data_IF_613886415483
#
_entry.id   IF_613886415483
#
_cell.length_a   1.000
_cell.length_b   1.000
_cell.length_c   1.000
_cell.angle_alpha   90.00
_cell.angle_beta   90.00
_cell.angle_gamma   90.00
#
_symmetry.space_group_name_H-M   'P 1'
#
loop_
_entity.id
_entity.type
_entity.pdbx_description
1 polymer ?
#
# COMPACT_ATOMS: atom_id res chain seq x y z
N UNK A 1 8.82 -21.18 -28.57
CA UNK A 1 7.24 -20.93 -27.92
C UNK A 1 7.54 -21.46 -26.71
N UNK A 2 7.80 -20.63 -25.79
CA UNK A 2 8.06 -20.83 -24.33
C UNK A 2 8.06 -20.05 -23.56
N UNK A 3 7.38 -18.29 -23.56
CA UNK A 3 7.94 -17.28 -22.69
C UNK A 3 6.13 -16.24 -22.09
N UNK A 4 5.10 -17.06 -22.71
CA UNK A 4 4.00 -16.71 -22.95
C UNK A 4 2.64 -17.09 -22.15
N UNK A 5 3.52 -18.30 -21.61
CA UNK A 5 2.24 -19.02 -20.60
C UNK A 5 2.24 -18.52 -19.00
N UNK A 6 3.73 -17.51 -18.45
CA UNK A 6 4.14 -17.62 -17.67
C UNK A 6 3.04 -16.38 -16.69
N UNK A 7 3.08 -15.09 -17.28
CA UNK A 7 2.69 -14.25 -17.01
C UNK A 7 0.64 -14.22 -17.14
N UNK A 8 0.24 -14.93 -17.82
CA UNK A 8 -1.28 -14.95 -17.98
C UNK A 8 -2.13 -15.92 -17.17
N UNK A 9 -0.96 -16.63 -15.96
CA UNK A 9 -1.75 -17.32 -14.57
C UNK A 9 -1.43 -16.34 -13.78
N UNK A 10 -1.08 -15.50 -13.33
CA UNK A 10 -1.05 -14.13 -12.45
C UNK A 10 -2.18 -13.30 -11.92
N UNK A 11 -3.06 -13.29 -12.88
CA UNK A 11 -4.23 -12.77 -13.06
C UNK A 11 -5.37 -13.57 -13.26
N UNK A 12 -5.24 -14.62 -13.49
CA UNK A 12 -6.64 -15.48 -13.72
C UNK A 12 -6.28 -16.13 -12.54
N UNK A 13 -5.49 -16.38 -11.85
CA UNK A 13 -5.48 -17.02 -10.29
C UNK A 13 -5.52 -16.05 -10.02
N UNK A 14 -5.81 -14.84 -9.52
CA UNK A 14 -6.17 -13.52 -8.61
C UNK A 14 -7.87 -13.89 -8.99
N UNK A 15 -8.36 -13.74 -9.93
CA UNK A 15 -9.78 -13.81 -10.39
C UNK A 15 -10.95 -15.13 -9.83
N UNK A 16 -9.79 -16.48 -10.32
CA UNK A 16 -10.41 -17.57 -10.06
C UNK A 16 -9.85 -18.17 -8.17
N UNK A 17 -9.23 -16.97 -7.58
CA UNK A 17 -9.25 -17.05 -6.03
C UNK A 17 -10.41 -16.29 -5.46
N UNK A 18 -10.94 -15.54 -6.55
CA UNK A 18 -12.23 -15.14 -5.84
C UNK A 18 -13.93 -16.19 -5.54
N UNK A 19 -13.26 -17.51 -5.68
CA UNK A 19 -13.56 -18.74 -5.55
C UNK A 19 -14.13 -18.41 -3.80
N UNK A 20 -16.00 -18.38 -3.50
CA UNK A 20 -15.96 -18.79 -2.12
C UNK A 20 -15.43 -19.82 -1.69
N UNK A 21 -14.58 -20.56 -1.32
CA UNK A 21 -14.07 -21.53 -0.66
C UNK A 21 -13.11 -20.74 0.80
N UNK A 22 -12.77 -19.48 0.89
CA UNK A 22 -12.31 -18.75 1.82
C UNK A 22 -12.95 -18.69 2.99
N UNK A 23 -14.68 -18.88 3.26
CA UNK A 23 -15.22 -18.42 3.92
C UNK A 23 -15.21 -19.73 4.73
N UNK A 24 -14.89 -20.56 4.85
CA UNK A 24 -14.86 -22.35 5.42
C UNK A 24 -13.61 -22.01 6.11
N UNK A 25 -12.54 -21.32 5.96
CA UNK A 25 -11.24 -22.23 6.30
C UNK A 25 -10.25 -21.60 7.07
N UNK A 26 -10.78 -20.07 7.55
CA UNK A 26 -9.75 -19.29 8.33
C UNK A 26 -10.55 -18.23 8.90
N UNK A 27 -11.64 -19.02 9.44
CA UNK A 27 -12.69 -18.39 10.79
C UNK A 27 -12.40 -18.94 12.15
N UNK A 28 -11.15 -19.77 12.20
CA UNK A 28 -10.65 -20.17 13.29
C UNK A 28 -9.91 -19.12 13.99
N UNK A 29 -8.76 -19.04 13.88
CA UNK A 29 -7.72 -18.21 14.44
C UNK A 29 -7.98 -17.09 14.91
N UNK A 30 -8.80 -16.25 14.32
CA UNK A 30 -9.44 -14.45 14.91
C UNK A 30 -10.28 -15.07 15.78
N UNK A 31 -11.41 -15.84 15.86
CA UNK A 31 -12.40 -16.16 16.38
C UNK A 31 -11.94 -16.51 17.22
N UNK A 32 -11.15 -17.44 17.53
CA UNK A 32 -10.19 -18.15 18.50
C UNK A 32 -9.63 -17.19 19.50
N UNK A 33 -8.71 -16.02 18.52
CA UNK A 33 -7.95 -15.36 19.59
C UNK A 33 -8.95 -14.22 20.41
N UNK A 34 -10.25 -13.92 19.51
CA UNK A 34 -11.28 -13.28 20.51
C UNK A 34 -11.76 -14.27 21.70
N UNK A 35 -12.40 -15.77 21.40
CA UNK A 35 -12.55 -16.49 22.33
C UNK A 35 -11.41 -16.45 23.89
N UNK A 36 -10.20 -16.58 23.57
CA UNK A 36 -9.40 -16.13 24.29
C UNK A 36 -9.16 -15.42 25.28
N UNK A 37 -9.37 -14.11 24.44
CA UNK A 37 -9.38 -12.81 25.37
C UNK A 37 -10.60 -12.83 26.20
N UNK A 38 -11.98 -12.91 25.90
CA UNK A 38 -13.19 -13.08 26.42
C UNK A 38 -12.85 -13.74 27.64
N UNK A 39 -12.39 -15.60 27.61
CA UNK A 39 -11.57 -16.26 28.47
C UNK A 39 -10.64 -15.44 29.53
N UNK A 40 -10.40 -14.49 29.47
CA UNK A 40 -9.59 -13.86 30.09
C UNK A 40 -9.52 -12.15 30.79
N UNK A 41 -10.34 -12.29 31.50
CA UNK A 41 -11.14 -10.89 31.83
C UNK A 41 -10.05 -10.03 31.92
N UNK A 42 -8.67 -9.88 32.72
CA UNK A 42 -7.56 -9.08 32.74
C UNK A 42 -7.32 -8.56 31.34
N UNK A 43 -7.69 -9.06 30.29
CA UNK A 43 -7.05 -8.54 29.09
C UNK A 43 -8.41 -7.83 28.12
N UNK A 44 -9.62 -7.87 28.57
CA UNK A 44 -10.97 -7.16 27.78
C UNK A 44 -10.93 -6.02 28.22
N UNK A 45 -11.62 -4.95 27.38
CA UNK A 45 -12.17 -3.78 27.78
C UNK A 45 -13.28 -3.32 26.98
N UNK A 46 -14.30 -3.52 28.06
CA UNK A 46 -15.62 -3.61 27.56
C UNK A 46 -16.05 -2.18 26.73
N UNK A 47 -15.23 -1.28 26.71
CA UNK A 47 -15.58 0.43 25.95
C UNK A 47 -15.16 -0.45 24.42
N UNK A 48 -14.36 -1.38 23.91
CA UNK A 48 -14.12 -1.79 22.62
C UNK A 48 -14.34 -2.86 22.14
N UNK A 49 -14.75 -2.64 20.89
CA UNK A 49 -15.29 -3.88 19.52
C UNK A 49 -14.24 -5.26 19.83
N UNK A 50 -14.78 -6.35 19.89
CA UNK A 50 -14.27 -7.63 19.71
C UNK A 50 -12.35 -7.23 18.86
N UNK A 51 -12.88 -6.90 17.39
CA UNK A 51 -12.24 -6.58 16.60
C UNK A 51 -10.83 -5.38 17.68
N UNK A 52 -11.17 -4.37 17.80
CA UNK A 52 -10.27 -2.98 19.10
C UNK A 52 -9.50 -4.16 20.34
N UNK A 53 -9.94 -4.91 21.03
CA UNK A 53 -9.32 -5.51 21.58
C UNK A 53 -7.93 -6.38 20.91
N UNK A 54 -8.82 -7.20 20.10
CA UNK A 54 -7.64 -7.95 19.81
C UNK A 54 -6.45 -6.93 18.88
N UNK A 55 -6.87 -6.00 18.24
CA UNK A 55 -5.73 -5.03 17.87
C UNK A 55 -4.94 -4.46 19.07
N UNK A 56 -5.52 -4.53 20.00
CA UNK A 56 -4.99 -3.68 21.03
C UNK A 56 -4.06 -4.74 21.43
N UNK A 57 -4.37 -5.88 22.01
CA UNK A 57 -3.79 -6.66 22.74
C UNK A 57 -2.21 -7.26 21.59
N UNK A 58 -2.34 -7.25 20.87
CA UNK A 58 -1.32 -7.28 19.32
C UNK A 58 -0.41 -6.10 19.82
N UNK A 59 -0.80 -5.21 19.88
CA UNK A 59 -0.31 -3.86 20.20
C UNK A 59 0.57 -3.84 21.14
N UNK A 60 0.28 -4.31 22.27
CA UNK A 60 0.59 -4.24 23.95
C UNK A 60 1.67 -5.48 23.67
N UNK A 61 1.84 -6.74 23.52
CA UNK A 61 2.37 -7.73 22.90
C UNK A 61 4.32 -6.84 22.05
N UNK A 62 3.57 -6.60 21.17
CA UNK A 62 4.59 -6.08 20.39
C UNK A 62 5.55 -4.74 21.19
N UNK A 63 4.90 -4.15 22.17
CA UNK A 63 5.29 -3.03 22.96
C UNK A 63 6.28 -3.06 23.86
N UNK A 64 6.25 -5.38 24.22
CA UNK A 64 6.81 -5.39 25.46
C UNK A 64 6.13 -5.16 26.77
N UNK A 65 4.28 -5.29 26.63
CA UNK A 65 3.58 -4.33 27.83
C UNK A 65 2.52 -5.10 27.89
N UNK A 66 2.24 -5.06 29.24
CA UNK A 66 0.63 -5.51 29.65
C UNK A 66 -0.14 -4.51 29.01
N UNK A 67 -1.63 -5.52 28.90
CA UNK A 67 -2.48 -4.30 28.75
C UNK A 67 -2.87 -3.13 29.63
N UNK A 68 -3.01 -3.88 31.16
CA UNK A 68 -2.90 -2.33 32.07
C UNK A 68 -1.75 -1.55 32.09
N UNK A 69 -0.50 -2.00 31.52
CA UNK A 69 0.57 -0.54 31.32
C UNK A 69 0.01 -0.09 30.27
N UNK A 70 -0.22 -0.35 29.11
CA UNK A 70 -0.47 0.25 28.19
C UNK A 70 -1.50 1.21 28.59
N UNK A 71 -2.77 0.91 29.32
CA UNK A 71 -3.75 1.95 29.43
C UNK A 71 -2.95 2.95 30.77
N UNK A 72 -2.49 2.26 31.45
CA UNK A 72 -1.92 3.65 32.18
C UNK A 72 -1.02 4.46 31.80
N UNK A 73 -0.03 4.11 30.91
CA UNK A 73 0.83 5.08 30.39
C UNK A 73 0.05 5.74 29.27
N UNK A 74 -1.38 5.35 28.85
CA UNK A 74 -2.63 6.03 28.09
C UNK A 74 -3.21 7.27 28.96
N UNK A 75 -3.50 6.66 30.33
CA UNK A 75 -3.98 7.44 30.93
C UNK A 75 -3.08 9.27 32.05
N UNK A 76 -2.05 8.68 31.85
CA UNK A 76 -0.91 9.52 32.30
C UNK A 76 -0.84 10.57 31.04
N UNK A 77 -0.80 10.41 29.89
CA UNK A 77 -0.72 11.33 28.40
C UNK A 77 -2.20 11.69 28.47
N UNK A 78 -2.79 11.17 28.61
CA UNK A 78 -4.52 11.69 27.79
C UNK A 78 -4.96 12.98 28.68
N UNK A 79 -5.12 14.19 28.49
CA UNK A 79 -6.32 14.77 28.94
C UNK A 79 -7.70 14.02 29.75
N UNK A 80 -7.83 14.58 31.13
CA UNK A 80 -9.13 14.43 31.62
C UNK A 80 -10.00 14.60 30.75
N UNK A 81 -10.34 15.54 30.06
CA UNK A 81 -11.72 15.72 28.82
C UNK A 81 -11.88 14.72 27.77
N UNK A 82 -10.60 14.03 27.76
CA UNK A 82 -10.59 12.90 26.77
C UNK A 82 -11.41 11.80 27.05
N UNK A 83 -11.00 11.48 28.43
CA UNK A 83 -11.03 9.88 29.07
C UNK A 83 -12.61 9.76 29.25
N UNK A 84 -13.85 10.82 29.34
CA UNK A 84 -15.07 10.86 29.92
C UNK A 84 -16.25 11.13 28.07
N UNK A 85 -14.84 10.82 27.56
CA UNK A 85 -16.06 11.23 26.26
C UNK A 85 -16.56 9.83 25.32
N UNK A 86 -17.43 9.55 24.31
CA UNK A 86 -18.02 8.73 23.41
C UNK A 86 -16.81 8.38 22.19
N UNK A 87 -15.80 9.20 22.27
CA UNK A 87 -14.44 8.46 21.41
C UNK A 87 -13.38 7.93 22.17
N UNK A 88 -13.29 7.68 23.60
CA UNK A 88 -12.25 6.73 24.29
C UNK A 88 -11.69 5.46 23.54
N UNK A 89 -12.91 4.29 23.07
CA UNK A 89 -12.53 3.69 22.64
C UNK A 89 -11.26 3.93 20.82
N UNK A 90 -11.80 5.10 20.29
CA UNK A 90 -11.45 5.26 19.27
C UNK A 90 -10.05 5.72 19.58
N UNK A 91 -9.63 7.01 20.31
CA UNK A 91 -8.49 7.38 20.93
C UNK A 91 -7.52 6.49 21.21
N UNK A 92 -8.17 6.16 22.26
CA UNK A 92 -7.56 4.71 23.19
C UNK A 92 -6.76 3.88 21.70
N UNK A 93 -7.54 3.00 21.06
CA UNK A 93 -7.19 2.34 19.22
C UNK A 93 -5.84 3.00 18.88
N UNK A 94 -6.31 3.96 18.58
CA UNK A 94 -5.14 5.02 17.94
C UNK A 94 -4.28 5.28 18.83
N UNK A 95 -4.32 5.29 19.71
CA UNK A 95 -2.78 5.62 20.74
C UNK A 95 -1.70 4.26 20.80
N UNK A 96 -2.44 3.03 20.46
CA UNK A 96 -2.26 1.78 20.75
C UNK A 96 -1.67 1.90 19.91
N UNK A 97 -2.41 1.71 18.09
CA UNK A 97 -1.61 1.85 17.03
C UNK A 97 -0.61 2.56 17.00
N UNK A 98 -0.81 4.07 16.62
CA UNK A 98 0.67 4.79 17.00
C UNK A 98 1.63 3.79 17.47
N UNK A 99 1.69 3.24 19.06
CA UNK A 99 2.62 3.15 19.60
C UNK A 99 3.48 2.06 19.02
N UNK A 100 2.38 0.87 18.35
CA UNK A 100 3.08 -0.41 18.20
C UNK A 100 3.58 -0.08 16.81
N UNK A 101 3.16 1.03 15.86
CA UNK A 101 3.52 1.25 14.52
C UNK A 101 4.61 1.83 14.60
N UNK A 102 5.08 2.80 15.53
CA UNK A 102 6.42 3.80 15.58
C UNK A 102 7.47 2.33 16.15
N UNK A 103 7.20 1.11 16.59
CA UNK A 103 8.18 0.72 17.09
C UNK A 103 8.41 -0.60 15.98
N UNK A 104 7.33 -1.10 14.92
CA UNK A 104 7.58 -2.40 14.33
C UNK A 104 7.92 -1.34 12.71
N UNK A 105 8.31 -0.31 12.12
CA UNK A 105 8.75 0.33 11.03
C UNK A 105 9.96 0.44 11.27
N UNK A 106 10.85 1.03 12.80
CA UNK A 106 12.21 0.49 12.96
C UNK A 106 12.90 -0.47 12.64
N UNK A 107 12.22 -1.75 11.79
CA UNK A 107 12.76 -2.87 11.51
C UNK A 107 13.15 -3.11 9.95
N UNK A 108 13.99 -3.36 9.92
CA UNK A 108 14.27 -3.37 8.10
C UNK A 108 13.44 -4.47 7.34
N UNK A 109 12.70 -4.34 6.40
CA UNK A 109 11.88 -4.92 5.31
C UNK A 109 10.38 -5.18 6.34
N UNK A 110 10.21 -4.23 7.57
CA UNK A 110 8.95 -4.46 8.01
C UNK A 110 7.54 -4.80 6.86
N UNK A 111 7.82 -3.98 5.94
CA UNK A 111 6.46 -4.65 4.64
C UNK A 111 6.69 -5.53 4.29
N UNK A 112 7.62 -6.95 4.11
CA UNK A 112 7.51 -8.07 3.98
C UNK A 112 7.53 -8.92 4.90
N UNK A 113 7.17 -8.36 6.47
CA UNK A 113 6.37 -9.10 7.45
C UNK A 113 4.91 -9.41 7.32
N UNK A 114 4.35 -10.82 7.25
CA UNK A 114 2.84 -10.53 7.08
C UNK A 114 2.11 -10.68 8.13
N UNK A 115 2.98 -10.50 9.65
CA UNK A 115 2.48 -10.33 11.02
C UNK A 115 2.10 -8.49 10.90
N UNK A 116 2.88 -8.21 10.19
CA UNK A 116 2.83 -6.18 10.31
C UNK A 116 1.76 -6.43 9.54
N UNK A 117 1.78 -6.63 8.32
CA UNK A 117 0.69 -6.38 7.22
C UNK A 117 -0.85 -7.17 7.35
N UNK A 118 -1.16 -7.79 8.50
CA UNK A 118 -2.61 -8.34 8.97
C UNK A 118 -2.67 -7.71 10.06
N UNK A 119 -1.57 -7.09 10.87
CA UNK A 119 -1.91 -6.11 12.00
C UNK A 119 -2.69 -5.03 11.13
N UNK A 120 -1.55 -4.29 10.46
CA UNK A 120 -2.11 -3.00 9.79
C UNK A 120 -3.34 -3.16 8.97
N UNK A 121 -3.67 -4.45 8.68
CA UNK A 121 -5.18 -4.61 8.05
C UNK A 121 -5.95 -4.21 9.28
N UNK A 122 -5.96 -5.55 10.25
CA UNK A 122 -7.22 -5.64 11.30
C UNK A 122 -7.11 -4.37 12.59
N UNK A 123 -6.16 -3.19 12.27
CA UNK A 123 -5.90 -2.17 12.48
C UNK A 123 -6.76 -0.81 11.83
N UNK A 124 -7.00 -0.96 10.60
CA UNK A 124 -7.74 -0.09 9.55
C UNK A 124 -9.31 -0.76 10.17
N UNK A 125 -9.59 -2.15 10.31
CA UNK A 125 -10.98 -2.77 10.39
C UNK A 125 -11.46 -2.12 11.79
N UNK A 126 -10.75 -2.35 12.55
CA UNK A 126 -10.88 -1.98 13.90
C UNK A 126 -11.13 -0.51 14.05
N UNK A 127 -10.32 0.51 13.29
CA UNK A 127 -10.62 1.82 13.72
C UNK A 127 -12.18 2.26 13.06
N UNK A 128 -12.79 1.70 11.75
CA UNK A 128 -14.02 1.77 11.16
C UNK A 128 -14.85 1.90 12.45
N UNK A 129 -14.85 0.52 13.20
CA UNK A 129 -15.72 -0.01 14.28
C UNK A 129 -14.80 0.38 15.44
N UNK A 130 -14.45 0.87 16.52
CA UNK A 130 -13.72 0.84 17.63
C UNK A 130 -14.44 0.84 18.98
N UNK A 131 -15.77 0.73 19.24
CA UNK A 131 -16.64 1.08 20.30
C UNK A 131 -17.43 -0.18 20.38
N UNK A 132 -17.77 -0.93 21.59
CA UNK A 132 -18.32 -2.02 21.72
C UNK A 132 -20.11 -1.95 20.99
N UNK A 133 -20.53 -0.56 21.27
CA UNK A 133 -21.79 0.12 20.75
C UNK A 133 -21.77 -0.27 18.97
N UNK A 134 -20.92 -0.26 18.38
CA UNK A 134 -20.78 -0.51 16.59
C UNK A 134 -21.39 -2.01 16.96
N UNK A 135 -20.94 -2.38 17.49
CA UNK A 135 -21.78 -4.10 17.06
C UNK A 135 -22.90 -4.27 16.62
N UNK A 136 -24.14 -4.16 16.55
CA UNK A 136 -25.29 -4.09 16.10
C UNK A 136 -25.25 -3.84 14.28
N UNK A 137 -24.16 -2.34 14.15
CA UNK A 137 -23.93 -1.66 13.07
C UNK A 137 -22.80 -2.19 12.08
N UNK A 138 -22.31 -3.47 12.58
CA UNK A 138 -21.31 -4.22 11.98
C UNK A 138 -21.73 -5.15 11.17
N UNK A 139 -22.72 -6.04 12.05
CA UNK A 139 -23.92 -7.12 11.70
C UNK A 139 -24.71 -6.86 10.17
N UNK A 140 -25.30 -5.45 10.58
CA UNK A 140 -26.08 -5.03 9.51
C UNK A 140 -25.26 -4.65 8.41
N UNK A 141 -24.33 -4.12 8.22
CA UNK A 141 -23.57 -3.38 7.08
C UNK A 141 -22.53 -4.95 6.72
N UNK A 142 -21.88 -5.08 7.12
CA UNK A 142 -21.58 -6.84 7.00
C UNK A 142 -22.39 -7.72 5.86
N UNK A 143 -23.78 -7.71 6.15
CA UNK A 143 -25.03 -8.43 5.41
C UNK A 143 -25.08 -7.68 3.77
N UNK A 144 -24.70 -6.55 3.83
CA UNK A 144 -24.77 -5.45 3.02
C UNK A 144 -23.40 -5.96 2.21
N UNK A 145 -22.09 -5.99 2.36
CA UNK A 145 -21.25 -5.43 1.54
C UNK A 145 -20.57 -6.60 0.73
N UNK A 146 -21.11 -6.14 -0.61
CA UNK A 146 -19.79 -6.90 -1.51
C UNK A 146 -18.55 -5.66 -1.79
N UNK A 147 -18.29 -4.20 -1.01
CA UNK A 147 -17.76 -3.34 -1.50
C UNK A 147 -16.50 -3.55 -0.58
N UNK A 148 -16.08 -4.14 0.43
CA UNK A 148 -15.36 -3.80 1.60
C UNK A 148 -13.88 -4.55 0.95
N UNK A 149 -12.73 -3.99 1.68
CA UNK A 149 -11.59 -4.24 1.05
C UNK A 149 -11.01 -5.36 1.74
N UNK A 150 -10.95 -6.34 1.03
CA UNK A 150 -10.16 -7.86 1.26
C UNK A 150 -8.67 -7.94 1.92
N UNK A 151 -8.64 -8.30 2.74
CA UNK A 151 -7.31 -8.37 3.02
C UNK A 151 -6.32 -9.26 2.27
N UNK A 152 -6.63 -10.08 1.02
CA UNK A 152 -6.08 -10.31 0.11
C UNK A 152 -5.65 -9.87 -0.98
N UNK A 153 -6.31 -8.31 -0.86
CA UNK A 153 -5.99 -7.32 -2.04
C UNK A 153 -5.09 -6.39 -0.85
N UNK A 154 -5.33 -6.07 0.32
CA UNK A 154 -4.58 -5.38 0.96
C UNK A 154 -2.64 -5.74 1.60
N UNK A 155 -3.00 -7.50 1.50
CA UNK A 155 -1.78 -7.83 1.34
C UNK A 155 -0.91 -7.77 -0.18
N UNK A 156 -1.44 -7.83 -0.87
CA UNK A 156 -0.47 -7.98 -2.40
C UNK A 156 -0.36 -6.49 -2.51
N UNK A 157 -1.03 -5.32 -2.30
CA UNK A 157 -0.88 -4.32 -2.27
C UNK A 157 0.66 -3.94 -1.45
N UNK A 158 0.51 -3.77 -0.36
CA UNK A 158 1.81 -3.92 0.34
C UNK A 158 3.33 -4.48 0.23
N UNK A 159 2.96 -5.70 -0.12
CA UNK A 159 3.96 -6.69 -0.38
C UNK A 159 4.59 -5.73 -2.26
N UNK A 160 3.57 -5.50 -3.06
CA UNK A 160 3.80 -3.95 -4.44
C UNK A 160 4.59 -3.20 -3.64
N UNK A 161 3.93 -2.77 -2.59
CA UNK A 161 4.60 -1.36 -2.10
C UNK A 161 5.69 -1.35 -1.77
N UNK A 162 6.12 -2.18 -1.09
CA UNK A 162 7.53 -3.03 -0.43
C UNK A 162 8.70 -3.09 -1.47
N UNK A 163 7.88 -3.37 -2.55
CA UNK A 163 8.85 -3.82 -3.34
C UNK A 163 9.52 -2.82 -4.60
N UNK A 164 8.50 -1.79 -4.34
CA UNK A 164 8.26 -0.63 -4.91
C UNK A 164 9.28 0.26 -4.37
N UNK A 165 9.79 0.48 -2.52
CA UNK A 165 10.30 1.35 -1.85
C UNK A 165 11.75 0.55 -2.19
N UNK A 166 12.06 -0.52 -2.17
CA UNK A 166 13.13 -0.88 -2.03
C UNK A 166 13.61 -0.87 -3.71
N UNK A 167 13.31 -1.03 -5.12
CA UNK A 167 13.74 -0.23 -6.15
C UNK A 167 14.09 1.08 -6.04
N UNK A 168 13.35 1.95 -5.11
CA UNK A 168 13.44 3.49 -5.09
C UNK A 168 14.81 3.70 -4.29
N UNK A 169 14.95 3.00 -3.25
CA UNK A 169 16.12 2.90 -2.55
C UNK A 169 17.83 2.62 -3.54
N UNK A 170 17.51 1.74 -3.90
CA UNK A 170 18.12 1.13 -4.63
C UNK A 170 18.63 2.18 -6.37
N UNK A 171 17.64 2.47 -6.91
CA UNK A 171 17.95 3.57 -7.89
C UNK A 171 18.21 5.03 -7.08
N UNK A 172 17.87 5.45 -6.26
CA UNK A 172 18.36 6.55 -5.59
C UNK A 172 20.07 6.31 -5.38
N UNK A 173 20.55 5.09 -5.03
CA UNK A 173 22.71 4.95 -4.88
C UNK A 173 22.62 5.21 -6.23
N UNK A 174 22.37 4.85 -7.07
CA UNK A 174 23.03 4.95 -9.01
C UNK A 174 23.33 5.80 -9.38
N UNK A 175 24.91 5.99 -9.34
CA UNK A 175 25.79 6.87 -9.88
C UNK A 175 25.43 7.28 -11.56
N UNK A 176 24.72 6.37 -12.30
CA UNK A 176 24.30 6.87 -13.41
C UNK A 176 23.25 7.35 -13.80
N UNK A 177 22.03 7.67 -12.65
CA UNK A 177 21.61 8.97 -12.81
C UNK A 177 21.92 9.87 -11.93
N UNK A 178 22.80 10.17 -11.48
CA UNK A 178 22.86 11.62 -10.97
C UNK A 178 23.23 12.69 -11.93
N UNK A 179 23.37 12.83 -13.20
CA UNK A 179 22.87 13.82 -14.49
C UNK A 179 21.36 13.88 -14.48
N UNK A 180 20.78 13.04 -14.33
CA UNK A 180 19.23 13.32 -14.01
C UNK A 180 18.93 13.75 -13.22
N UNK A 181 19.65 14.13 -12.23
CA UNK A 181 18.56 14.35 -10.63
C UNK A 181 19.24 15.98 -10.36
N UNK A 182 20.14 16.59 -11.63
CA UNK A 182 20.61 18.07 -11.56
C UNK A 182 19.80 19.28 -11.83
N UNK A 183 19.26 19.69 -10.60
CA UNK A 183 18.64 20.94 -9.85
C UNK A 183 17.72 20.87 -9.20
N UNK A 184 17.11 20.16 -8.46
CA UNK A 184 15.91 20.03 -7.44
C UNK A 184 15.96 18.51 -6.26
N UNK A 185 17.10 17.59 -6.64
CA UNK A 185 17.63 16.56 -6.27
C UNK A 185 16.15 15.37 -5.90
N UNK A 186 15.64 15.28 -7.64
CA UNK A 186 14.63 14.36 -7.62
C UNK A 186 15.17 13.01 -6.83
N UNK A 187 13.69 12.36 -6.77
CA UNK A 187 13.72 10.48 -5.96
C UNK A 187 13.43 9.81 -7.53
N UNK A 188 14.25 8.69 -7.61
CA UNK A 188 14.08 8.69 -9.08
C UNK A 188 13.18 7.16 -8.48
N UNK A 189 11.88 7.33 -8.99
CA UNK A 189 10.31 6.37 -8.80
C UNK A 189 11.12 4.90 -9.18
N UNK A 190 10.93 5.11 -10.65
CA UNK A 190 11.55 3.74 -12.09
C UNK A 190 11.82 4.05 -13.09
N UNK A 191 12.73 3.42 -13.83
CA UNK A 191 13.46 3.30 -15.02
C UNK A 191 13.22 2.02 -15.61
N UNK A 192 13.17 1.95 -16.93
CA UNK A 192 12.64 1.25 -17.64
C UNK A 192 13.01 1.68 -19.60
N UNK A 193 13.34 0.74 -19.66
CA UNK A 193 14.08 1.03 -21.38
C UNK A 193 15.68 0.69 -21.13
N UNK A 194 15.99 0.15 -20.43
CA UNK A 194 17.57 -0.22 -20.03
C UNK A 194 17.81 -1.76 -20.58
N UNK A 195 19.33 -1.62 -20.67
CA UNK A 195 19.65 -2.93 -21.05
C UNK A 195 19.35 -4.23 -20.87
N UNK A 196 18.56 -4.19 -19.57
CA UNK A 196 18.08 -5.24 -18.82
C UNK A 196 16.71 -5.17 -19.23
N UNK A 197 15.74 -4.29 -20.03
CA UNK A 197 13.94 -4.31 -19.89
C UNK A 197 13.94 -3.68 -21.46
N UNK A 198 12.82 -4.28 -21.53
CA UNK A 198 12.13 -3.73 -22.84
C UNK A 198 12.23 -2.11 -23.40
N UNK A 199 12.80 -2.01 -24.20
CA UNK A 199 12.36 -0.03 -24.72
C UNK A 199 11.26 0.03 -24.63
N UNK A 200 11.44 1.59 -23.86
CA UNK A 200 9.92 2.42 -23.87
C UNK A 200 9.60 3.00 -24.90
N UNK A 201 8.35 2.83 -25.51
CA UNK A 201 8.75 3.26 -27.07
C UNK A 201 7.50 4.67 -26.94
N UNK A 202 8.37 5.78 -27.45
CA UNK A 202 7.48 7.39 -27.11
C UNK A 202 6.86 7.87 -28.61
N UNK A 203 5.61 7.60 -28.55
CA UNK A 203 4.69 7.81 -29.55
C UNK A 203 4.40 9.88 -29.97
N UNK A 204 5.16 10.04 -30.63
CA UNK A 204 5.10 11.50 -31.25
C UNK A 204 4.52 11.60 -32.80
N UNK A 205 2.69 12.29 -32.71
CA UNK A 205 2.59 12.48 -33.72
C UNK A 205 2.35 10.61 -34.20
N UNK A 206 2.73 10.66 -35.92
CA UNK A 206 2.64 9.45 -36.22
C UNK A 206 4.11 8.38 -36.11
N UNK A 207 5.14 9.01 -35.28
CA UNK A 207 6.54 8.57 -34.99
C UNK A 207 6.83 8.44 -33.90
N UNK A 208 7.45 7.21 -33.72
CA UNK A 208 7.73 6.34 -32.50
C UNK A 208 8.88 6.10 -32.59
N UNK A 209 9.69 6.19 -31.32
CA UNK A 209 10.93 6.59 -30.86
C UNK A 209 11.49 5.55 -29.22
N UNK A 210 12.23 4.33 -29.89
CA UNK A 210 12.66 3.58 -28.20
C UNK A 210 13.54 4.72 -27.98
N UNK A 211 13.14 4.21 -26.06
CA UNK A 211 14.41 4.58 -25.47
C UNK A 211 13.83 4.45 -23.74
N UNK A 212 14.51 5.18 -23.05
CA UNK A 212 14.58 5.16 -21.33
C UNK A 212 13.60 5.90 -20.88
N UNK A 213 12.57 5.04 -20.09
CA UNK A 213 11.94 6.18 -19.24
C UNK A 213 12.42 6.21 -17.87
N UNK A 214 12.10 7.27 -17.19
CA UNK A 214 12.79 7.55 -16.01
C UNK A 214 11.37 8.14 -15.31
N UNK A 215 10.77 7.72 -14.32
CA UNK A 215 9.55 8.12 -13.84
C UNK A 215 10.65 8.79 -12.56
N UNK A 216 10.36 9.81 -11.85
CA UNK A 216 11.13 10.84 -10.93
C UNK A 216 9.11 11.14 -10.35
N UNK A 217 9.66 11.47 -8.76
CA UNK A 217 8.97 12.44 -7.67
C UNK A 217 8.31 13.60 -8.70
N UNK A 218 8.84 14.29 -9.54
CA UNK A 218 8.78 15.24 -10.09
C UNK A 218 8.25 15.55 -11.54
N UNK A 219 8.87 14.21 -11.82
CA UNK A 219 8.90 14.21 -13.58
C UNK A 219 8.88 13.04 -14.38
N UNK A 220 8.02 12.87 -15.77
CA UNK A 220 8.70 11.62 -16.15
C UNK A 220 9.59 12.06 -17.37
N UNK A 221 10.84 11.68 -17.58
CA UNK A 221 12.12 11.81 -18.11
C UNK A 221 12.40 10.70 -19.39
N UNK A 222 12.29 10.97 -20.67
CA UNK A 222 12.58 10.29 -21.58
C UNK A 222 13.87 10.66 -22.53
N UNK A 223 14.78 9.36 -22.41
CA UNK A 223 15.61 9.87 -23.51
C UNK A 223 16.02 8.76 -24.56
N UNK A 224 15.87 8.85 -25.81
CA UNK A 224 15.67 8.40 -27.08
C UNK A 224 16.76 7.54 -26.99
N UNK A 225 17.06 6.49 -27.45
CA UNK A 225 18.04 5.67 -27.76
C UNK A 225 18.43 5.67 -29.41
N UNK A 226 19.99 6.12 -29.21
CA UNK A 226 20.56 6.01 -30.41
C UNK A 226 21.81 5.01 -30.46
N UNK A 227 22.75 4.83 -31.60
CA UNK A 227 23.26 3.71 -32.04
C UNK A 227 24.07 3.20 -30.72
N UNK A 228 24.53 4.22 -29.70
CA UNK A 228 25.71 4.21 -28.81
C UNK A 228 25.36 4.92 -27.60
N UNK A 229 23.96 5.89 -27.60
CA UNK A 229 24.13 6.77 -26.55
C UNK A 229 22.69 7.19 -26.50
N UNK A 230 22.06 8.08 -25.18
CA UNK A 230 20.86 8.81 -25.11
C UNK A 230 20.59 10.47 -25.85
N UNK A 231 19.51 10.27 -26.59
CA UNK A 231 19.33 11.86 -26.63
C UNK A 231 19.46 12.54 -25.35
N UNK A 232 19.02 13.82 -25.92
CA UNK A 232 18.99 15.09 -24.94
C UNK A 232 17.37 14.43 -24.10
N UNK A 233 17.64 14.56 -22.56
CA UNK A 233 16.12 13.87 -22.11
C UNK A 233 15.08 15.22 -22.29
N UNK A 234 13.88 14.30 -22.73
CA UNK A 234 12.69 15.09 -22.84
C UNK A 234 11.84 15.00 -21.18
N UNK A 235 11.84 16.23 -21.16
CA UNK A 235 11.05 16.36 -19.38
C UNK A 235 9.39 16.57 -19.16
N UNK A 236 8.74 15.73 -19.29
CA UNK A 236 7.85 15.95 -18.84
C UNK A 236 7.19 16.10 -17.60
N UNK A 237 6.83 17.60 -16.91
CA UNK A 237 7.21 18.03 -15.80
C UNK A 237 5.46 17.16 -14.94
N UNK A 238 5.37 16.69 -14.03
CA UNK A 238 4.39 16.50 -13.14
C UNK A 238 4.29 17.16 -11.72
N UNK A 239 5.25 18.06 -11.48
CA UNK A 239 4.85 19.20 -10.03
C UNK A 239 4.19 20.36 -10.55
N UNK A 240 5.00 20.85 -11.37
CA UNK A 240 4.61 22.24 -11.81
C UNK A 240 2.91 22.56 -12.35
N UNK A 241 2.62 23.39 -12.27
CA UNK A 241 0.93 23.48 -12.66
C UNK A 241 1.10 23.89 -14.13
N UNK A 242 0.96 23.12 -14.94
CA UNK A 242 1.32 23.63 -16.40
C UNK A 242 -0.28 23.18 -17.18
N UNK A 243 -1.15 22.78 -16.38
CA UNK A 243 -2.47 22.27 -16.91
C UNK A 243 -1.93 21.18 -17.96
N UNK A 244 -1.23 20.25 -17.02
CA UNK A 244 -0.70 18.83 -17.52
C UNK A 244 -2.33 17.74 -18.04
N UNK A 245 -2.45 17.10 -18.51
CA UNK A 245 -3.17 15.89 -18.29
C UNK A 245 -2.68 14.54 -18.48
N UNK A 246 -2.43 13.71 -17.79
CA UNK A 246 -2.25 12.82 -17.46
C UNK A 246 -2.89 11.41 -17.61
N UNK A 247 -3.33 10.58 -18.20
CA UNK A 247 -4.47 9.37 -18.20
C UNK A 247 -3.61 7.94 -18.74
N UNK A 248 -4.19 7.36 -18.86
CA UNK A 248 -4.15 5.93 -19.13
C UNK A 248 -4.30 6.04 -20.84
N UNK A 249 -3.85 5.60 -21.62
CA UNK A 249 -3.87 5.21 -23.42
C UNK A 249 -3.77 4.27 -23.52
N UNK A 250 -4.19 3.89 -24.77
CA UNK A 250 -4.23 2.34 -25.51
C UNK A 250 -3.31 2.25 -26.80
N UNK A 251 -1.94 1.43 -26.51
CA UNK A 251 -1.36 0.91 -28.29
C UNK A 251 -1.24 -0.01 -28.45
N UNK A 252 -1.80 -1.02 -27.49
CA UNK A 252 -2.03 -2.18 -28.21
C UNK A 252 -2.68 -2.45 -29.35
N UNK A 253 -2.21 -3.84 -30.04
CA UNK A 253 -3.17 -4.13 -31.27
C UNK A 253 -4.74 -3.92 -30.94
N UNK A 254 -5.58 -3.55 -31.52
CA UNK A 254 -7.32 -3.71 -31.59
C UNK A 254 -7.51 -2.48 -30.44
N UNK A 255 -6.85 -1.69 -29.74
CA UNK A 255 -7.49 -1.48 -28.38
C UNK A 255 -7.37 -2.20 -26.65
N UNK A 256 -6.74 -3.43 -27.20
CA UNK A 256 -6.63 -3.86 -25.92
C UNK A 256 -6.27 -3.55 -25.41
N UNK A 257 -7.04 -3.23 -23.85
CA UNK A 257 -6.53 -3.17 -22.43
C UNK A 257 -5.16 -4.11 -21.62
N UNK A 258 -5.52 -5.50 -21.82
CA UNK A 258 -5.21 -6.35 -21.70
C UNK A 258 -3.38 -6.48 -21.59
N UNK A 259 -2.88 -5.64 -22.65
CA UNK A 259 -1.65 -6.16 -22.97
C UNK A 259 -1.48 -4.20 -22.59
N UNK A 260 -1.93 -3.54 -22.14
CA UNK A 260 -1.59 -1.87 -22.37
C UNK A 260 -1.19 -1.46 -21.28
N UNK A 261 0.14 -0.42 -20.99
CA UNK A 261 0.40 0.63 -20.41
C UNK A 261 0.84 1.45 -20.71
N UNK A 262 0.53 2.15 -21.73
CA UNK A 262 0.82 3.09 -22.58
C UNK A 262 -0.33 4.47 -21.21
N UNK A 263 0.88 5.59 -21.55
CA UNK A 263 0.02 6.71 -20.90
C UNK A 263 0.38 7.51 -21.34
N UNK A 264 -0.90 8.53 -21.55
CA UNK A 264 -0.74 10.11 -22.47
C UNK A 264 -0.32 11.08 -21.46
N UNK A 265 0.41 12.18 -21.85
CA UNK A 265 0.65 13.13 -21.09
C UNK A 265 0.49 14.16 -21.94
N UNK A 266 0.06 15.36 -21.62
CA UNK A 266 -0.02 16.85 -22.75
C UNK A 266 -0.22 17.93 -21.74
N UNK A 267 0.39 19.28 -22.19
CA UNK A 267 0.75 20.43 -21.23
C UNK A 267 0.97 21.40 -22.23
N UNK A 268 0.63 22.68 -21.90
CA UNK A 268 0.65 23.82 -22.42
C UNK A 268 2.46 23.93 -22.87
N UNK A 269 3.36 23.41 -22.14
CA UNK A 269 4.90 23.01 -22.54
C UNK A 269 5.12 22.28 -23.85
N UNK A 270 4.45 21.35 -23.35
CA UNK A 270 4.58 19.76 -24.61
C UNK A 270 3.32 18.90 -24.43
#
# INVERSE_FOLDING_TARGET
MDMVSKTRNMWEDLVKDTSVKWLTKRRSGFEEEIEDIRDSPSNWISDLSPVANVVVRRCSKILGLSMSQVRENFDAKAPDSIKNKSNFARIFLEYCCFMALARTIQVDGYLDDSNFRRLTFDMMVAWEFPAATSEPVIHVLAASSGDRLHFSVYDKYLIRLGRGIRKLQSQSESSLLSSLRSGRSEKILEVDGTVTTQPVLEHVGVSTWPGRLTLTDHALIFEALRVVSYDKPKIYDLADDLQQVVRPELTGPWGTRLFDKAVFYKSVTL
#
